data_IF_890553105334
#
_entry.id   IF_890553105334
#
_cell.length_a   1.000
_cell.length_b   1.000
_cell.length_c   1.000
_cell.angle_alpha   90.00
_cell.angle_beta   90.00
_cell.angle_gamma   90.00
#
_symmetry.space_group_name_H-M   'P 1'
#
loop_
_entity.id
_entity.type
_entity.pdbx_description
1 polymer ?
#
# COMPACT_ATOMS: atom_id res chain seq x y z
N UNK A 1 -23.04 27.97 63.42
CA UNK A 1 -23.77 27.35 61.89
C UNK A 1 -22.25 27.84 60.62
N UNK A 2 -21.23 27.99 60.93
CA UNK A 2 -20.10 27.99 59.88
C UNK A 2 -18.77 27.29 59.67
N UNK A 3 -19.36 26.21 60.02
CA UNK A 3 -18.24 24.77 59.63
C UNK A 3 -18.95 23.86 58.30
N UNK A 4 -20.48 23.30 58.47
CA UNK A 4 -21.01 22.89 57.58
C UNK A 4 -20.46 23.81 55.73
N UNK A 5 -20.83 24.86 55.64
CA UNK A 5 -20.98 25.49 54.62
C UNK A 5 -19.70 25.65 53.63
N UNK A 6 -18.01 24.91 54.45
CA UNK A 6 -17.40 24.39 53.51
C UNK A 6 -16.89 23.24 52.51
N UNK A 7 -18.27 22.10 53.92
CA UNK A 7 -17.95 21.04 53.03
C UNK A 7 -18.82 20.50 52.06
N UNK A 8 -19.63 21.08 51.79
CA UNK A 8 -20.64 21.14 50.56
C UNK A 8 -19.47 21.49 49.38
N UNK A 9 -18.97 22.77 49.32
CA UNK A 9 -17.89 23.40 48.25
C UNK A 9 -16.78 22.74 47.73
N UNK A 10 -16.34 21.66 48.89
CA UNK A 10 -15.20 20.69 48.46
C UNK A 10 -15.92 19.37 47.27
N UNK A 11 -17.49 19.06 47.88
CA UNK A 11 -17.69 17.77 47.35
C UNK A 11 -18.41 18.33 45.47
N UNK A 12 -18.59 19.29 45.31
CA UNK A 12 -18.68 19.81 44.00
C UNK A 12 -18.01 20.22 43.51
N UNK A 13 -16.47 20.55 43.52
CA UNK A 13 -14.99 20.70 42.62
C UNK A 13 -14.72 19.43 42.33
N UNK A 14 -15.11 18.50 42.85
CA UNK A 14 -14.38 16.68 42.50
C UNK A 14 -15.32 16.36 41.13
N UNK A 15 -16.82 16.61 41.15
CA UNK A 15 -17.41 16.38 39.91
C UNK A 15 -17.30 16.83 39.06
N UNK A 16 -16.74 17.88 38.69
CA UNK A 16 -16.08 18.58 37.22
C UNK A 16 -15.41 18.05 36.73
N UNK A 17 -14.09 16.94 37.57
CA UNK A 17 -13.51 16.83 36.60
C UNK A 17 -13.84 15.08 35.65
N UNK A 18 -14.32 14.73 36.24
CA UNK A 18 -15.11 13.40 35.68
C UNK A 18 -15.54 13.59 34.45
N UNK A 19 -15.53 14.45 33.59
CA UNK A 19 -15.87 14.57 31.96
C UNK A 19 -14.84 15.20 30.90
N UNK A 20 -13.62 14.94 31.39
CA UNK A 20 -12.68 14.81 30.72
C UNK A 20 -12.52 13.50 29.54
N UNK A 21 -13.45 13.87 28.30
CA UNK A 21 -12.97 13.28 27.26
C UNK A 21 -11.78 12.40 26.74
N UNK A 22 -11.57 11.66 27.60
CA UNK A 22 -10.11 11.00 27.57
C UNK A 22 -9.88 10.54 26.08
N UNK A 23 -8.72 11.23 25.47
CA UNK A 23 -8.45 10.27 24.25
C UNK A 23 -8.17 9.36 24.16
N UNK A 24 -9.15 8.29 24.65
CA UNK A 24 -8.99 6.61 24.87
C UNK A 24 -9.40 6.48 23.47
N UNK A 25 -8.78 6.12 22.39
CA UNK A 25 -9.08 5.39 21.36
C UNK A 25 -8.34 6.40 20.18
N UNK A 26 -7.29 7.18 19.72
CA UNK A 26 -6.37 7.01 19.00
C UNK A 26 -6.27 5.62 18.20
N UNK A 27 -7.05 4.83 17.36
CA UNK A 27 -6.69 3.88 16.79
C UNK A 27 -5.69 4.01 16.10
N UNK A 28 -4.84 3.19 15.79
CA UNK A 28 -3.74 3.23 14.91
C UNK A 28 -3.89 2.94 13.70
N UNK A 29 -3.68 4.37 12.88
CA UNK A 29 -4.12 3.93 11.36
C UNK A 29 -3.31 3.15 10.69
N UNK A 30 -3.15 2.09 10.46
CA UNK A 30 -2.26 1.34 9.91
C UNK A 30 -2.20 2.30 8.51
N UNK A 31 -0.72 2.15 8.44
CA UNK A 31 0.00 3.05 7.08
C UNK A 31 -0.07 1.95 6.21
N UNK A 32 -0.46 3.07 4.74
CA UNK A 32 -0.32 2.30 3.72
C UNK A 32 0.71 1.25 3.33
N UNK A 33 0.96 0.58 2.85
CA UNK A 33 2.01 -0.31 2.75
C UNK A 33 2.05 -1.45 1.30
N UNK A 34 3.24 -1.18 0.24
CA UNK A 34 3.01 -2.65 -0.48
C UNK A 34 4.19 -3.44 0.23
N UNK A 35 4.61 -4.60 0.36
CA UNK A 35 5.63 -5.81 0.49
C UNK A 35 5.52 -7.04 -0.38
N UNK A 36 6.80 -7.21 -0.29
CA UNK A 36 6.88 -8.78 -1.02
C UNK A 36 8.26 -8.81 -0.61
N UNK A 37 8.69 -10.40 -1.18
CA UNK A 37 9.98 -10.77 -1.59
C UNK A 37 10.42 -10.88 -2.99
N UNK A 38 11.23 -9.89 -3.07
CA UNK A 38 11.72 -9.65 -4.89
C UNK A 38 13.10 -10.38 -4.45
N UNK A 39 12.58 -11.73 -5.49
CA UNK A 39 14.02 -12.68 -5.78
C UNK A 39 14.56 -12.90 -4.78
N UNK A 40 13.72 -13.10 -3.90
CA UNK A 40 14.14 -14.07 -2.63
C UNK A 40 14.89 -12.67 -1.17
N UNK A 41 14.56 -11.69 -1.69
CA UNK A 41 14.88 -10.66 -0.61
C UNK A 41 13.78 -9.65 -0.03
N UNK A 42 14.10 -9.21 1.07
CA UNK A 42 12.45 -8.76 1.69
C UNK A 42 12.65 -7.26 0.76
N UNK A 43 11.63 -6.67 0.22
CA UNK A 43 11.04 -5.17 -0.45
C UNK A 43 9.95 -4.74 0.28
N UNK A 44 9.95 -3.48 0.26
CA UNK A 44 9.21 -2.54 0.40
C UNK A 44 9.38 -1.63 -0.29
N UNK A 45 7.92 -0.87 -0.98
CA UNK A 45 7.86 0.44 -2.21
C UNK A 45 6.27 0.99 -1.01
N UNK A 46 6.69 2.62 -1.41
CA UNK A 46 6.11 2.90 -0.23
C UNK A 46 4.99 3.28 -1.59
N UNK A 47 3.14 3.29 -1.24
CA UNK A 47 2.14 3.40 -2.27
C UNK A 47 2.47 4.98 -2.85
N UNK A 48 2.39 5.47 -4.02
CA UNK A 48 2.15 6.35 -4.38
C UNK A 48 1.24 6.32 -5.59
N UNK A 49 0.39 7.07 -5.87
CA UNK A 49 -0.63 7.19 -7.10
C UNK A 49 -1.37 5.91 -7.11
N UNK A 50 -2.00 5.19 -6.02
CA UNK A 50 -2.86 4.67 -6.10
C UNK A 50 -4.06 5.20 -6.41
N UNK A 51 -4.87 4.76 -7.05
CA UNK A 51 -6.09 5.56 -7.99
C UNK A 51 -7.46 4.55 -8.18
N UNK A 52 -8.89 5.04 -7.92
CA UNK A 52 -9.92 4.29 -8.79
C UNK A 52 -10.26 5.27 -10.38
N UNK A 53 -10.16 4.30 -11.05
CA UNK A 53 -10.87 4.87 -12.31
C UNK A 53 -11.95 4.12 -12.73
N UNK A 54 -12.70 4.44 -12.33
CA UNK A 54 -14.11 3.94 -13.04
C UNK A 54 -14.57 2.44 -12.13
N UNK A 55 -14.45 1.77 -12.96
CA UNK A 55 -14.26 -0.20 -12.59
C UNK A 55 -13.26 -0.66 -11.65
N UNK A 56 -11.62 0.51 -12.44
CA UNK A 56 -10.15 0.00 -12.59
C UNK A 56 -9.60 0.42 -11.28
N UNK A 57 -9.13 -0.56 -10.79
CA UNK A 57 -8.71 -0.35 -9.45
C UNK A 57 -6.69 -0.28 -9.66
N UNK A 58 -6.37 0.61 -9.49
CA UNK A 58 -4.90 0.64 -9.15
C UNK A 58 -3.86 0.65 -8.14
N UNK A 59 -2.65 -0.06 -8.17
CA UNK A 59 -2.19 0.49 -7.11
C UNK A 59 -0.60 0.44 -7.46
N UNK A 60 -0.19 1.33 -6.77
CA UNK A 60 1.22 1.64 -7.47
C UNK A 60 2.32 2.29 -6.17
N UNK A 61 3.08 2.36 -6.48
CA UNK A 61 4.53 2.87 -5.80
C UNK A 61 5.88 2.98 -6.16
N UNK A 62 6.42 4.07 -5.58
CA UNK A 62 7.46 4.57 -6.19
C UNK A 62 8.77 4.49 -4.65
N UNK A 63 9.93 4.21 -5.24
CA UNK A 63 10.92 4.56 -4.04
C UNK A 63 12.09 5.13 -4.95
N UNK A 64 13.02 6.08 -4.28
CA UNK A 64 14.15 6.43 -4.73
C UNK A 64 15.42 6.17 -4.03
N UNK A 65 16.13 4.97 -4.73
CA UNK A 65 17.61 4.78 -4.30
C UNK A 65 18.58 4.88 -5.10
N UNK A 66 19.86 5.37 -4.35
CA UNK A 66 20.69 6.32 -5.17
C UNK A 66 20.74 6.94 -6.57
N UNK A 67 19.40 7.96 -6.07
CA UNK A 67 19.07 8.46 -7.73
C UNK A 67 18.48 7.78 -8.55
N UNK A 68 18.09 6.35 -8.31
CA UNK A 68 17.24 5.81 -9.02
C UNK A 68 15.80 5.56 -8.96
N UNK A 69 14.72 5.76 -9.08
CA UNK A 69 13.47 5.67 -8.85
C UNK A 69 12.97 4.18 -9.49
N UNK A 70 12.84 3.54 -8.35
CA UNK A 70 12.05 2.01 -8.99
C UNK A 70 10.61 2.35 -8.65
N UNK A 71 9.85 2.18 -9.50
CA UNK A 71 8.49 2.02 -9.75
C UNK A 71 7.99 0.78 -10.30
N UNK A 72 6.85 0.76 -9.68
CA UNK A 72 5.73 -0.42 -9.43
C UNK A 72 4.38 -0.03 -9.94
N UNK A 73 3.50 -0.74 -10.21
CA UNK A 73 1.89 -0.85 -10.25
C UNK A 73 1.69 -2.24 -10.85
N UNK A 74 0.15 -2.34 -10.42
CA UNK A 74 -0.38 -2.95 -11.19
C UNK A 74 -2.07 -2.41 -11.43
N UNK A 75 -2.95 -2.69 -12.24
CA UNK A 75 -4.30 -2.56 -11.97
C UNK A 75 -5.29 -3.61 -12.48
N UNK A 76 -6.20 -3.74 -11.79
CA UNK A 76 -7.65 -4.74 -11.93
C UNK A 76 -8.62 -4.26 -12.32
N UNK A 77 -9.46 -4.80 -13.03
CA UNK A 77 -11.03 -4.20 -13.13
C UNK A 77 -11.79 -5.19 -11.97
N UNK A 78 -11.72 -4.01 -10.92
CA UNK A 78 -12.55 -4.74 -9.53
C UNK A 78 -13.87 -4.72 -9.98
N UNK A 79 -14.35 -6.09 -9.86
CA UNK A 79 -15.64 -6.81 -9.42
C UNK A 79 -16.36 -7.47 -8.19
N UNK A 80 -15.42 -7.53 -7.43
CA UNK A 80 -15.54 -8.10 -6.12
C UNK A 80 -14.43 -8.55 -5.13
N UNK A 81 -14.40 -8.74 -4.17
CA UNK A 81 -13.75 -9.57 -3.31
C UNK A 81 -12.76 -11.03 -4.11
N UNK A 82 -11.85 -11.55 -4.50
CA UNK A 82 -11.12 -12.96 -4.72
C UNK A 82 -9.55 -12.62 -5.84
N UNK A 83 -9.45 -14.00 -6.59
CA UNK A 83 -8.87 -13.72 -7.07
C UNK A 83 -8.70 -13.10 -8.69
N UNK A 84 -7.33 -12.26 -9.33
CA UNK A 84 -7.58 -11.57 -10.34
C UNK A 84 -6.53 -12.47 -10.85
N UNK A 85 -6.26 -12.70 -11.98
CA UNK A 85 -4.87 -13.13 -13.06
C UNK A 85 -4.67 -11.80 -13.44
N UNK A 86 -3.85 -11.79 -13.81
CA UNK A 86 -3.22 -10.29 -14.96
C UNK A 86 -2.19 -10.63 -15.80
N UNK A 87 -3.31 -9.85 -16.95
CA UNK A 87 -2.92 -10.01 -18.15
C UNK A 87 -1.26 -9.12 -18.60
N UNK A 88 -0.62 -9.12 -19.32
CA UNK A 88 0.64 -8.92 -20.29
C UNK A 88 0.81 -7.11 -19.71
N UNK A 89 -0.34 -6.16 -19.77
CA UNK A 89 -0.27 -5.02 -19.61
C UNK A 89 -0.95 -4.58 -18.22
N UNK A 90 -1.57 -5.40 -18.00
CA UNK A 90 -2.38 -5.15 -16.02
C UNK A 90 -0.74 -5.00 -14.97
N UNK A 91 0.78 -5.07 -15.10
CA UNK A 91 1.24 -4.78 -14.02
C UNK A 91 2.47 -4.08 -15.37
N UNK A 92 3.09 -3.14 -14.30
CA UNK A 92 4.56 -2.71 -14.69
C UNK A 92 5.74 -2.51 -13.46
N UNK A 93 6.78 -2.83 -13.84
CA UNK A 93 8.09 -2.69 -13.00
C UNK A 93 9.03 -1.51 -13.70
N UNK A 94 9.82 -1.06 -13.20
CA UNK A 94 10.68 -0.09 -14.33
C UNK A 94 11.76 0.77 -13.31
N UNK A 95 12.69 1.08 -13.78
CA UNK A 95 13.86 1.61 -13.31
C UNK A 95 14.28 3.07 -14.16
N UNK A 96 14.07 4.41 -13.54
CA UNK A 96 13.94 5.81 -13.78
C UNK A 96 15.09 6.07 -13.33
N UNK A 97 15.87 7.12 -13.85
CA UNK A 97 17.15 8.06 -13.59
C UNK A 97 17.28 9.41 -14.45
N UNK A 98 16.99 10.08 -13.87
CA UNK A 98 16.96 11.68 -14.68
C UNK A 98 15.95 11.37 -15.13
N UNK A 99 14.68 11.10 -15.20
CA UNK A 99 13.73 11.25 -15.75
C UNK A 99 13.37 10.35 -17.09
N UNK A 100 14.55 9.68 -17.23
CA UNK A 100 15.00 8.63 -18.08
C UNK A 100 14.59 6.95 -17.66
N UNK A 101 13.92 6.12 -18.43
CA UNK A 101 13.45 4.69 -17.95
C UNK A 101 14.69 4.15 -18.12
N UNK A 102 15.63 3.92 -17.07
CA UNK A 102 16.81 2.86 -18.11
C UNK A 102 16.59 1.47 -17.97
N UNK A 103 15.43 0.92 -17.22
CA UNK A 103 14.89 -0.51 -17.30
C UNK A 103 13.45 -0.52 -16.96
N UNK A 104 13.09 -1.46 -18.20
CA UNK A 104 11.54 -1.75 -17.96
C UNK A 104 11.20 -3.41 -18.25
N UNK A 105 10.38 -3.94 -17.45
CA UNK A 105 9.71 -4.76 -17.31
C UNK A 105 7.89 -5.04 -17.61
N UNK A 106 7.80 -6.54 -18.22
CA UNK A 106 6.52 -6.80 -18.57
C UNK A 106 6.36 -7.64 -17.42
N UNK A 107 4.80 -8.17 -17.26
CA UNK A 107 4.84 -9.68 -16.97
C UNK A 107 5.05 -10.54 -17.49
N UNK A 108 5.59 -11.65 -17.23
CA UNK A 108 5.40 -13.16 -18.20
C UNK A 108 4.71 -13.24 -18.64
N UNK A 109 4.88 -14.17 -19.82
CA UNK A 109 3.77 -15.04 -20.53
C UNK A 109 3.94 -16.45 -19.99
N UNK A 110 4.98 -16.98 -19.69
CA UNK A 110 5.30 -18.30 -18.90
C UNK A 110 5.36 -19.11 -17.76
N UNK A 111 4.72 -17.30 -17.00
CA UNK A 111 4.73 -17.66 -15.37
C UNK A 111 3.40 -16.72 -15.15
N UNK A 112 2.29 -17.46 -14.47
CA UNK A 112 0.95 -16.72 -14.53
C UNK A 112 1.37 -15.34 -13.04
N UNK A 113 0.23 -14.32 -13.38
CA UNK A 113 0.79 -13.69 -12.27
C UNK A 113 -1.07 -13.14 -11.53
N UNK A 114 -0.93 -13.12 -10.10
CA UNK A 114 -1.95 -13.02 -9.62
C UNK A 114 -1.89 -12.08 -8.67
N UNK A 115 -3.07 -11.54 -8.18
CA UNK A 115 -3.73 -10.23 -7.49
C UNK A 115 -4.82 -11.44 -6.75
N UNK A 116 -5.00 -11.36 -5.61
CA UNK A 116 -5.78 -11.76 -4.70
C UNK A 116 -6.37 -10.49 -3.28
N UNK A 117 -7.73 -9.99 -3.48
CA UNK A 117 -8.41 -9.10 -2.91
C UNK A 117 -8.88 -9.63 -1.89
N UNK A 118 -9.00 -9.42 -0.78
CA UNK A 118 -9.69 -9.45 0.92
C UNK A 118 -10.44 -9.36 1.39
N UNK A 119 -9.51 -7.60 0.83
CA UNK A 119 -10.79 -6.46 1.84
C UNK A 119 -10.49 -5.07 0.87
N UNK A 120 -12.11 -4.99 0.77
CA UNK A 120 -12.06 -3.63 0.45
C UNK A 120 -13.20 -2.81 0.96
N UNK A 121 -13.06 -1.06 1.07
CA UNK A 121 -13.64 -0.82 2.02
C UNK A 121 -13.89 0.99 1.10
N UNK A 122 -15.36 0.53 0.71
CA UNK A 122 -15.60 1.78 -0.28
C UNK A 122 -15.78 3.05 0.03
N UNK A 123 -15.83 3.32 1.29
CA UNK A 123 -16.41 4.76 2.16
C UNK A 123 -15.18 4.97 2.35
N UNK A 124 -13.87 4.64 2.71
CA UNK A 124 -12.36 4.88 3.04
C UNK A 124 -11.74 4.73 2.33
N UNK A 125 -12.15 4.59 1.10
CA UNK A 125 -11.01 4.07 -0.36
C UNK A 125 -10.06 3.06 -0.15
N UNK A 126 -10.12 2.22 1.06
CA UNK A 126 -9.19 1.41 1.08
C UNK A 126 -9.33 0.12 0.22
N UNK A 127 -7.96 -0.41 -0.23
CA UNK A 127 -8.33 -2.09 -0.62
C UNK A 127 -7.19 -2.26 -0.07
N UNK A 128 -6.65 -3.58 0.16
CA UNK A 128 -6.26 -4.70 0.78
C UNK A 128 -5.93 -6.04 0.42
N UNK A 129 -4.87 -6.73 0.07
CA UNK A 129 -4.52 -8.16 -0.92
C UNK A 129 -3.41 -8.58 -0.38
N UNK A 130 -3.11 -9.63 -1.22
CA UNK A 130 -2.14 -10.67 -2.24
C UNK A 130 -1.78 -10.44 -3.04
N UNK A 131 -0.07 -10.61 -3.47
CA UNK A 131 0.42 -10.74 -4.84
C UNK A 131 1.16 -11.76 -5.29
N UNK A 132 1.53 -12.34 -6.33
CA UNK A 132 2.67 -13.14 -6.64
C UNK A 132 2.96 -12.48 -8.12
N UNK A 133 3.55 -11.91 -8.73
CA UNK A 133 3.70 -11.08 -9.79
C UNK A 133 5.58 -11.77 -10.25
N UNK A 134 5.69 -11.70 -11.90
CA UNK A 134 6.92 -12.34 -12.61
C UNK A 134 6.61 -11.42 -13.65
N UNK A 135 7.84 -10.85 -13.83
CA UNK A 135 8.38 -9.88 -14.66
C UNK A 135 9.36 -10.63 -15.74
N UNK A 136 9.67 -10.42 -16.75
CA UNK A 136 10.47 -10.43 -17.86
C UNK A 136 11.14 -8.94 -18.16
N UNK A 137 12.31 -8.97 -18.68
CA UNK A 137 12.73 -7.93 -18.82
C UNK A 137 12.08 -6.94 -20.30
N UNK A 138 12.15 -5.95 -21.20
CA UNK A 138 11.60 -5.31 -21.79
C UNK A 138 12.93 -4.67 -22.60
N UNK A 139 13.59 -3.67 -21.09
CA UNK A 139 14.15 -2.97 -22.19
C UNK A 139 15.42 -2.68 -20.76
N UNK A 140 16.58 -1.90 -21.39
CA UNK A 140 17.33 -1.88 -20.25
C UNK A 140 19.11 -2.86 -20.57
N UNK A 141 20.01 -2.87 -20.09
CA UNK A 141 21.34 -3.56 -20.08
C UNK A 141 21.36 -4.42 -18.86
N UNK A 142 21.86 -5.97 -19.21
CA UNK A 142 21.75 -6.71 -18.09
C UNK A 142 22.96 -6.73 -16.76
N UNK A 143 22.45 -7.02 -15.68
CA UNK A 143 23.11 -7.00 -15.02
C UNK A 143 22.79 -6.98 -13.50
N UNK A 144 23.76 -7.22 -12.59
CA UNK A 144 23.33 -7.71 -11.11
C UNK A 144 22.13 -6.84 -10.21
N UNK A 145 22.25 -5.46 -10.79
CA UNK A 145 21.00 -4.54 -10.06
C UNK A 145 19.79 -4.68 -10.80
N UNK A 146 20.19 -5.26 -12.07
CA UNK A 146 18.87 -5.08 -13.26
C UNK A 146 18.79 -6.48 -13.94
N UNK A 147 18.33 -7.51 -13.02
CA UNK A 147 18.35 -9.03 -13.71
C UNK A 147 17.02 -9.21 -14.58
N UNK A 148 17.55 -10.21 -15.55
CA UNK A 148 16.45 -10.60 -16.67
C UNK A 148 14.87 -11.06 -16.34
N UNK A 149 14.88 -11.71 -15.38
CA UNK A 149 13.39 -11.75 -14.33
C UNK A 149 13.60 -11.20 -13.20
N UNK A 150 11.92 -10.74 -12.29
CA UNK A 150 12.08 -10.33 -11.47
C UNK A 150 10.89 -11.01 -10.80
N UNK A 151 10.83 -11.83 -9.82
CA UNK A 151 9.78 -12.21 -9.03
C UNK A 151 9.24 -11.15 -7.84
N UNK A 152 8.42 -11.34 -7.66
CA UNK A 152 7.25 -10.39 -6.16
C UNK A 152 6.65 -11.96 -5.55
N UNK A 153 7.25 -12.58 -4.58
CA UNK A 153 6.67 -13.21 -4.12
C UNK A 153 6.03 -13.24 -2.57
N UNK A 154 4.63 -14.01 -2.07
CA UNK A 154 4.74 -13.25 -0.63
C UNK A 154 3.93 -11.59 -0.72
N UNK A 155 3.78 -11.16 -1.69
CA UNK A 155 3.12 -9.98 -2.04
C UNK A 155 1.92 -9.61 -1.09
N UNK A 156 2.01 -8.31 -0.71
CA UNK A 156 1.33 -8.21 0.53
C UNK A 156 0.42 -6.41 0.27
N UNK A 157 -0.48 -6.03 0.23
CA UNK A 157 -0.45 -4.50 0.05
C UNK A 157 -2.14 -4.28 0.80
N UNK A 158 -1.82 -3.04 1.33
CA UNK A 158 -2.82 -1.91 1.74
C UNK A 158 -2.98 -0.73 1.27
N UNK A 159 -3.43 -0.34 0.63
CA UNK A 159 -3.58 1.26 -0.09
C UNK A 159 -4.52 1.79 0.06
N UNK A 160 -4.61 3.36 0.11
CA UNK A 160 -5.73 4.40 -0.12
C UNK A 160 -5.54 4.64 -1.48
N UNK A 161 -6.97 4.37 -2.37
CA UNK A 161 -7.11 4.86 -3.65
C UNK A 161 -7.44 6.15 -3.77
N UNK A 162 -7.15 6.92 -5.03
CA UNK A 162 -7.31 8.49 -5.02
C UNK A 162 -8.20 8.27 -6.64
N UNK A 163 -8.98 9.48 -6.22
CA UNK A 163 -9.57 9.43 -7.56
C UNK A 163 -9.35 10.58 -9.01
#
# INVERSE_FOLDING_TARGET
MKKCLLSFFYATLLLLNSCAKKKCCDFPVYKDFILADKNGAAWNIPPSNSAIKQDTFIVSGSNIIAGTEERFGFKIRFDGLGYYELKSNEAYYTFVKNNLTVSSYKLSLTQGSTIAVFGANEKDKIIQGFFELHFTRMTGAGGPGQPDSIRFLNGKFKVRLQN
#
